data_IF_797157401502
#
_entry.id   IF_797157401502
#
_cell.length_a   1.000
_cell.length_b   1.000
_cell.length_c   1.000
_cell.angle_alpha   90.00
_cell.angle_beta   90.00
_cell.angle_gamma   90.00
#
_symmetry.space_group_name_H-M   'P 1'
#
loop_
_entity.id
_entity.type
_entity.pdbx_description
1 polymer ?
#
# COMPACT_ATOMS: atom_id res chain seq x y z
N UNK A 1 12.53 4.58 -18.99
CA UNK A 1 11.51 3.18 -19.23
C UNK A 1 10.42 2.74 -18.39
N UNK A 2 11.69 2.28 -17.19
CA UNK A 2 10.91 1.19 -16.01
C UNK A 2 10.33 2.32 -15.22
N UNK A 3 10.77 3.89 -14.71
CA UNK A 3 10.06 4.94 -13.88
C UNK A 3 8.64 5.13 -14.70
N UNK A 4 8.89 5.67 -15.65
CA UNK A 4 7.38 5.76 -16.42
C UNK A 4 6.21 4.88 -15.98
N UNK A 5 7.00 3.11 -16.56
CA UNK A 5 6.00 2.08 -16.54
C UNK A 5 5.84 2.37 -14.80
N UNK A 6 6.47 2.18 -13.72
CA UNK A 6 6.41 2.12 -12.25
C UNK A 6 5.15 2.98 -11.73
N UNK A 7 5.46 4.21 -12.48
CA UNK A 7 4.23 5.50 -12.05
C UNK A 7 3.22 4.91 -12.56
N UNK A 8 2.82 4.81 -14.11
CA UNK A 8 1.70 3.97 -14.51
C UNK A 8 1.10 3.32 -14.03
N UNK A 9 1.58 2.04 -13.61
CA UNK A 9 0.85 0.90 -12.91
C UNK A 9 0.62 1.71 -11.97
N UNK A 10 1.06 2.01 -10.81
CA UNK A 10 0.68 2.54 -9.45
C UNK A 10 -0.28 3.20 -9.80
N UNK A 11 -0.36 5.00 -10.55
CA UNK A 11 -1.68 5.57 -10.62
C UNK A 11 -2.90 4.43 -11.66
N UNK A 12 -2.57 3.93 -12.53
CA UNK A 12 -3.75 2.91 -13.05
C UNK A 12 -4.78 2.05 -11.66
N UNK A 13 -3.61 1.40 -11.27
CA UNK A 13 -4.25 0.20 -10.24
C UNK A 13 -5.37 1.29 -8.86
N UNK A 14 -4.19 2.52 -8.48
CA UNK A 14 -4.93 3.09 -7.53
C UNK A 14 -6.52 3.90 -8.34
N UNK A 15 -6.24 3.94 -8.96
CA UNK A 15 -7.79 4.77 -10.12
C UNK A 15 -8.76 3.55 -10.37
N UNK A 16 -8.50 2.22 -10.24
CA UNK A 16 -9.27 1.19 -10.42
C UNK A 16 -9.59 0.64 -9.04
N UNK A 17 -9.03 0.69 -7.86
CA UNK A 17 -9.72 0.71 -6.87
C UNK A 17 -10.27 1.74 -6.09
N UNK A 18 -10.22 2.84 -6.83
CA UNK A 18 -11.51 4.24 -6.18
C UNK A 18 -12.45 4.06 -7.02
N UNK A 19 -12.87 3.26 -8.01
CA UNK A 19 -13.62 3.78 -9.02
C UNK A 19 -14.60 2.36 -9.43
N UNK A 20 -13.95 0.91 -9.05
CA UNK A 20 -14.42 -0.29 -8.95
C UNK A 20 -15.50 -0.92 -7.59
N UNK A 21 -16.67 -0.69 -7.88
CA UNK A 21 -17.40 -1.83 -7.22
C UNK A 21 -16.66 -2.97 -6.26
N UNK A 22 -15.80 -3.44 -7.09
CA UNK A 22 -15.03 -4.64 -6.38
C UNK A 22 -14.09 -3.66 -5.25
N UNK A 23 -13.87 -4.44 -4.19
CA UNK A 23 -12.80 -4.25 -3.37
C UNK A 23 -11.42 -4.78 -3.60
N UNK A 24 -10.71 -4.27 -3.24
CA UNK A 24 -8.62 -4.33 -3.54
C UNK A 24 -8.31 -5.94 -3.69
N UNK A 25 -9.14 -6.49 -2.75
CA UNK A 25 -8.93 -8.06 -2.91
C UNK A 25 -9.61 -8.81 -4.10
N UNK A 26 -10.48 -8.47 -4.56
CA UNK A 26 -10.63 -9.17 -5.39
C UNK A 26 -10.44 -8.78 -7.08
N UNK A 27 -10.07 -7.18 -7.12
CA UNK A 27 -9.53 -6.58 -7.88
C UNK A 27 -7.90 -7.16 -8.42
N UNK A 28 -7.37 -7.40 -7.23
CA UNK A 28 -6.02 -8.27 -7.03
C UNK A 28 -5.99 -9.77 -7.97
N UNK A 29 -7.49 -10.14 -6.90
CA UNK A 29 -7.70 -11.88 -7.49
C UNK A 29 -7.97 -11.67 -9.05
N UNK A 30 -8.52 -11.25 -9.95
CA UNK A 30 -9.23 -11.08 -11.32
C UNK A 30 -8.12 -10.90 -11.86
N UNK A 31 -6.89 -10.33 -11.50
CA UNK A 31 -5.32 -10.02 -12.66
C UNK A 31 -4.15 -11.11 -11.94
N UNK A 32 -4.83 -11.87 -11.20
CA UNK A 32 -3.87 -13.24 -10.65
C UNK A 32 -4.33 -14.36 -11.02
N UNK A 33 -3.60 -14.89 -12.18
CA UNK A 33 -4.01 -16.35 -12.76
C UNK A 33 -2.60 -17.07 -11.86
N UNK A 34 -3.53 -18.63 -11.75
CA UNK A 34 -2.45 -19.84 -11.20
C UNK A 34 -1.50 -19.87 -11.77
N UNK A 35 -0.51 -19.94 -11.22
CA UNK A 35 1.13 -20.03 -11.90
C UNK A 35 1.61 -19.02 -12.90
N UNK A 36 0.75 -17.75 -12.31
CA UNK A 36 0.97 -16.53 -13.06
C UNK A 36 2.27 -15.49 -12.59
N UNK A 37 2.48 -14.65 -13.60
CA UNK A 37 3.73 -13.90 -13.34
C UNK A 37 3.61 -13.35 -11.99
N UNK A 38 2.21 -12.37 -11.61
CA UNK A 38 1.62 -11.98 -10.50
C UNK A 38 1.36 -12.79 -9.37
N UNK A 39 1.53 -14.24 -9.26
CA UNK A 39 1.09 -14.64 -8.32
C UNK A 39 2.63 -15.33 -7.82
N UNK A 40 3.23 -15.32 -8.43
CA UNK A 40 4.81 -15.59 -8.54
C UNK A 40 5.77 -13.95 -7.27
N UNK A 41 5.06 -12.97 -7.87
CA UNK A 41 5.38 -11.86 -6.70
C UNK A 41 4.63 -11.48 -5.84
N UNK A 42 3.60 -11.97 -5.66
CA UNK A 42 2.78 -12.04 -4.57
C UNK A 42 3.04 -13.13 -3.46
N UNK A 43 3.94 -14.20 -4.01
CA UNK A 43 4.04 -15.63 -3.14
C UNK A 43 5.73 -14.35 -2.48
N UNK A 44 6.28 -14.06 -3.31
CA UNK A 44 7.67 -13.13 -2.26
C UNK A 44 7.31 -11.86 -1.65
N UNK A 45 5.88 -11.57 -1.86
CA UNK A 45 5.59 -10.04 -1.01
C UNK A 45 4.98 -10.66 0.41
N UNK A 46 4.61 -11.81 0.20
CA UNK A 46 4.15 -12.73 1.25
C UNK A 46 5.37 -13.28 2.49
N UNK A 47 6.00 -13.87 1.99
CA UNK A 47 7.24 -14.01 2.36
C UNK A 47 8.09 -12.96 2.87
N UNK A 48 8.10 -11.65 2.45
CA UNK A 48 8.36 -10.49 2.85
C UNK A 48 7.86 -10.30 3.83
N UNK A 49 6.58 -10.55 4.58
CA UNK A 49 5.48 -9.53 5.08
C UNK A 49 4.91 -8.24 4.87
N UNK A 50 5.03 -8.34 3.34
CA UNK A 50 4.59 -6.94 3.08
C UNK A 50 3.19 -5.73 3.67
N UNK A 51 2.24 -6.72 4.00
CA UNK A 51 1.08 -6.04 4.39
C UNK A 51 1.07 -5.71 5.67
N UNK A 52 1.67 -6.60 6.26
CA UNK A 52 2.33 -6.37 8.02
C UNK A 52 3.16 -5.45 8.35
N UNK A 53 4.33 -4.92 7.68
CA UNK A 53 5.45 -3.83 7.17
C UNK A 53 4.47 -2.39 7.07
N UNK A 54 4.03 -2.75 6.12
CA UNK A 54 3.14 -1.55 5.93
C UNK A 54 1.86 -1.08 6.97
N UNK A 55 0.95 -2.14 7.98
CA UNK A 55 0.35 -1.67 8.78
C UNK A 55 1.23 -0.91 10.11
N UNK A 56 2.49 -1.77 9.96
CA UNK A 56 3.70 -1.01 11.20
C UNK A 56 3.77 0.03 10.90
N UNK A 57 4.09 0.41 9.32
CA UNK A 57 4.69 1.82 9.14
C UNK A 57 3.80 2.99 9.22
N UNK A 58 2.22 2.62 8.49
CA UNK A 58 1.22 3.31 9.43
C UNK A 58 1.37 3.47 10.61
N UNK A 59 1.33 2.49 11.68
CA UNK A 59 1.00 2.88 13.16
C UNK A 59 1.94 3.66 13.89
N UNK A 60 3.33 3.48 13.26
CA UNK A 60 4.39 4.50 13.38
C UNK A 60 4.23 5.97 13.12
N UNK A 61 3.63 6.12 12.22
CA UNK A 61 3.58 7.51 11.11
C UNK A 61 2.45 7.99 11.72
N UNK A 62 1.46 7.27 12.52
CA UNK A 62 0.35 7.90 13.11
C UNK A 62 0.45 7.95 14.77
N UNK A 63 1.57 7.98 15.20
CA UNK A 63 2.01 7.87 16.80
C UNK A 63 3.10 8.97 16.68
N UNK A 64 4.15 9.56 15.70
CA UNK A 64 4.65 10.18 15.55
C UNK A 64 3.80 11.84 15.43
N UNK A 65 2.79 11.20 14.33
CA UNK A 65 2.22 12.43 14.12
C UNK A 65 1.36 12.99 15.50
N UNK A 66 0.95 12.24 16.44
CA UNK A 66 0.03 12.66 17.86
C UNK A 66 1.47 13.10 18.34
N UNK A 67 2.91 12.53 18.64
CA UNK A 67 3.45 13.54 19.59
C UNK A 67 4.36 14.78 19.27
N UNK A 68 3.80 14.41 17.77
CA UNK A 68 4.56 16.23 16.69
C UNK A 68 3.10 17.76 17.34
N UNK A 69 1.70 16.76 17.23
CA UNK A 69 0.70 17.52 18.45
C UNK A 69 0.92 17.74 19.64
N UNK A 70 1.29 16.83 20.29
CA UNK A 70 1.49 17.27 21.58
C UNK A 70 2.47 18.38 22.34
N UNK A 71 3.73 18.11 21.31
CA UNK A 71 5.32 18.98 21.13
C UNK A 71 4.50 20.14 21.50
N UNK A 72 3.98 20.65 20.09
CA UNK A 72 3.40 21.61 19.50
C UNK A 72 2.37 22.34 20.42
N UNK A 73 1.36 21.34 21.18
CA UNK A 73 0.66 22.30 22.20
C UNK A 73 1.12 22.63 23.30
N UNK A 74 2.90 21.87 23.63
CA UNK A 74 3.08 22.21 24.96
C UNK A 74 4.03 23.53 24.13
N UNK A 75 4.49 24.04 23.43
CA UNK A 75 4.98 24.79 22.72
C UNK A 75 4.50 26.30 22.74
N UNK A 76 3.28 26.22 22.53
CA UNK A 76 2.40 27.24 22.50
C UNK A 76 1.79 27.90 23.84
N UNK A 77 2.47 27.03 24.98
CA UNK A 77 1.69 27.52 26.66
C UNK A 77 2.60 27.68 27.04
#
# INVERSE_FOLDING_TARGET
>A
MATALTLQTALGAAQMAITSSNTPAELRKNVTSPNGTTQAALEVFDRAHISQNIQAALAAAQKRSQELAQELSESSK
#
